data_IF_968026551785
#
_entry.id   IF_968026551785
#
_cell.length_a   1.000
_cell.length_b   1.000
_cell.length_c   1.000
_cell.angle_alpha   90.00
_cell.angle_beta   90.00
_cell.angle_gamma   90.00
#
_symmetry.space_group_name_H-M   'P 1'
#
loop_
_entity.id
_entity.type
_entity.pdbx_description
1 polymer ?
#
# COMPACT_ATOMS: atom_id res chain seq x y z
N UNK A 1 -10.43 28.00 9.20
CA UNK A 1 -10.71 26.66 10.25
C UNK A 1 -12.02 26.38 10.42
N UNK A 2 -12.47 25.31 9.90
CA UNK A 2 -13.30 24.77 9.58
C UNK A 2 -14.41 24.29 11.10
N UNK A 3 -15.65 24.12 11.07
CA UNK A 3 -16.08 23.59 12.71
C UNK A 3 -17.13 22.65 12.36
N UNK A 4 -17.43 21.26 12.92
CA UNK A 4 -17.10 20.18 12.68
C UNK A 4 -18.31 20.07 13.49
N UNK A 5 -20.10 19.70 12.92
CA UNK A 5 -20.90 19.04 13.78
C UNK A 5 -21.37 18.11 14.37
N UNK A 6 -20.75 17.13 13.56
CA UNK A 6 -21.27 16.01 13.19
C UNK A 6 -19.72 14.58 13.37
N UNK A 7 -20.18 13.32 12.95
CA UNK A 7 -19.69 12.54 12.60
C UNK A 7 -19.26 12.26 11.45
N UNK A 8 -20.46 12.54 10.87
CA UNK A 8 -20.64 12.04 9.40
C UNK A 8 -20.23 13.19 8.05
N UNK A 9 -20.32 14.53 9.15
CA UNK A 9 -19.37 15.73 8.40
C UNK A 9 -17.80 15.48 8.33
N UNK A 10 -17.20 14.62 9.72
CA UNK A 10 -15.69 14.59 9.47
C UNK A 10 -15.86 13.65 8.51
N UNK A 11 -16.05 12.43 8.68
CA UNK A 11 -16.24 11.36 7.62
C UNK A 11 -16.25 12.05 5.94
N UNK A 12 -16.79 12.87 5.67
CA UNK A 12 -17.29 13.18 4.59
C UNK A 12 -15.54 13.83 4.15
N UNK A 13 -15.16 14.95 5.15
CA UNK A 13 -14.42 15.17 4.90
C UNK A 13 -13.10 14.44 4.70
N UNK A 14 -12.89 13.28 5.67
CA UNK A 14 -11.32 12.48 5.14
C UNK A 14 -11.88 11.49 4.16
N UNK A 15 -13.18 11.24 3.65
CA UNK A 15 -13.66 10.51 2.38
C UNK A 15 -13.17 11.27 0.93
N UNK A 16 -12.99 12.68 0.95
CA UNK A 16 -12.51 13.69 -0.04
C UNK A 16 -11.17 14.13 0.38
N UNK A 17 -10.69 13.36 1.23
CA UNK A 17 -8.96 13.93 1.20
C UNK A 17 -8.00 13.40 0.07
N UNK A 18 -6.84 14.00 -0.40
CA UNK A 18 -6.26 13.40 -1.54
C UNK A 18 -4.85 14.83 -1.35
N UNK A 19 -4.02 14.08 -1.91
CA UNK A 19 -2.55 15.22 -1.77
C UNK A 19 -2.58 16.97 -1.81
N UNK A 20 -3.56 17.42 -2.42
CA UNK A 20 -3.73 18.81 -2.69
C UNK A 20 -4.96 19.25 -1.75
N UNK A 21 -5.53 18.27 -0.68
CA UNK A 21 -6.00 18.95 0.46
C UNK A 21 -5.63 18.29 2.02
N UNK A 22 -3.93 17.60 1.72
CA UNK A 22 -3.99 16.44 2.49
C UNK A 22 -3.68 16.90 4.34
N UNK A 23 -4.06 18.30 4.35
CA UNK A 23 -4.14 19.24 5.87
C UNK A 23 -5.08 19.79 5.86
N UNK A 24 -5.76 19.40 6.63
CA UNK A 24 -7.48 20.25 7.33
C UNK A 24 -7.45 20.25 9.11
N UNK A 25 -7.58 21.51 9.22
CA UNK A 25 -7.73 21.93 10.64
C UNK A 25 -9.06 22.71 11.00
N UNK A 26 -9.38 21.60 11.84
CA UNK A 26 -10.73 21.78 12.56
C UNK A 26 -11.16 21.58 13.99
N UNK A 27 -12.65 22.77 14.34
CA UNK A 27 -12.63 22.63 15.69
C UNK A 27 -14.18 21.56 15.82
N UNK A 28 -14.20 21.24 17.11
CA UNK A 28 -14.96 20.40 18.12
C UNK A 28 -15.81 21.27 18.80
N UNK A 29 -16.92 21.69 19.00
CA UNK A 29 -17.86 22.37 20.18
C UNK A 29 -17.44 21.49 21.47
N UNK A 30 -17.14 22.18 22.61
CA UNK A 30 -16.67 21.58 24.13
C UNK A 30 -15.17 20.85 23.75
N UNK A 31 -14.67 20.16 22.23
CA UNK A 31 -13.13 19.62 22.44
C UNK A 31 -12.50 20.15 22.15
N UNK A 32 -12.03 21.22 21.29
CA UNK A 32 -10.93 22.17 21.07
C UNK A 32 -10.51 21.94 19.56
N UNK A 33 -9.51 22.15 19.03
CA UNK A 33 -9.11 22.28 18.09
C UNK A 33 -8.67 21.17 17.48
N UNK A 34 -8.50 20.79 16.47
CA UNK A 34 -7.71 19.54 15.85
C UNK A 34 -7.26 19.39 14.30
N UNK A 35 -5.94 18.60 14.28
CA UNK A 35 -5.39 18.47 12.24
C UNK A 35 -5.93 17.31 12.21
N UNK A 36 -6.07 17.36 11.01
CA UNK A 36 -6.22 15.86 10.24
C UNK A 36 -5.25 16.35 9.17
N UNK A 37 -4.18 14.98 8.99
CA UNK A 37 -3.25 14.67 8.27
C UNK A 37 -3.33 13.80 7.39
N UNK A 38 -3.39 13.48 6.18
CA UNK A 38 -3.25 12.79 5.45
C UNK A 38 -1.73 12.36 5.08
N UNK A 39 -1.52 10.77 5.45
CA UNK A 39 -0.02 10.39 5.14
C UNK A 39 -0.71 9.31 4.00
N UNK A 40 -0.30 9.52 2.90
CA UNK A 40 -0.87 8.64 1.71
C UNK A 40 0.73 7.92 2.03
N UNK A 41 0.49 6.58 2.50
CA UNK A 41 1.42 5.66 1.86
C UNK A 41 2.10 5.93 0.52
N UNK A 42 3.24 7.09 0.29
CA UNK A 42 3.92 6.65 -0.97
C UNK A 42 4.54 5.39 -1.32
N UNK A 43 3.90 4.34 -0.80
CA UNK A 43 3.81 2.90 -1.39
C UNK A 43 3.49 2.93 -2.48
N UNK A 44 3.77 3.76 -3.75
CA UNK A 44 3.66 3.16 -5.04
C UNK A 44 3.41 2.06 -5.18
N UNK A 45 1.65 1.56 -5.48
CA UNK A 45 1.61 0.08 -5.63
C UNK A 45 2.24 -1.10 -6.64
N UNK A 46 2.08 -2.16 -6.03
CA UNK A 46 3.23 -3.03 -7.17
C UNK A 46 2.43 -2.70 -8.63
N UNK A 47 1.49 -2.26 -8.68
CA UNK A 47 0.99 -2.09 -9.95
C UNK A 47 1.68 -1.52 -10.84
N UNK A 48 1.84 -0.21 -10.26
CA UNK A 48 2.45 1.10 -10.57
C UNK A 48 4.21 0.96 -10.57
N UNK A 49 4.58 0.34 -9.71
CA UNK A 49 5.97 -0.45 -10.04
C UNK A 49 6.39 -0.91 -11.34
N UNK A 50 5.10 -1.46 -11.33
CA UNK A 50 5.01 -2.83 -12.11
C UNK A 50 5.18 -1.95 -13.90
N UNK A 51 4.36 -1.12 -13.94
CA UNK A 51 4.16 -0.30 -14.76
C UNK A 51 5.37 0.16 -15.38
N UNK A 52 6.34 1.02 -14.12
CA UNK A 52 7.44 1.66 -14.56
C UNK A 52 8.51 0.70 -14.72
N UNK A 53 8.63 -0.32 -14.49
CA UNK A 53 9.26 -1.76 -15.21
C UNK A 53 9.19 -2.34 -15.50
N UNK A 54 9.64 -2.68 -16.89
CA UNK A 54 8.88 -3.57 -17.62
C UNK A 54 9.22 -5.04 -17.68
N UNK A 55 10.58 -5.15 -16.98
CA UNK A 55 11.32 -6.66 -16.67
C UNK A 55 10.46 -6.95 -14.91
N UNK A 56 9.91 -6.04 -14.39
CA UNK A 56 9.38 -6.59 -13.00
C UNK A 56 8.05 -7.05 -13.42
N UNK A 57 7.55 -6.51 -14.63
CA UNK A 57 5.86 -6.71 -14.71
C UNK A 57 6.42 -8.32 -15.65
N UNK A 58 7.36 -8.72 -16.05
CA UNK A 58 7.51 -10.06 -16.98
C UNK A 58 7.12 -11.10 -15.78
N UNK A 59 8.60 -10.96 -14.76
CA UNK A 59 8.88 -11.43 -13.70
C UNK A 59 7.47 -11.80 -12.74
N UNK A 60 6.66 -10.86 -12.48
CA UNK A 60 5.41 -10.92 -11.32
C UNK A 60 4.72 -12.08 -12.18
N UNK A 61 4.44 -11.61 -14.30
CA UNK A 61 3.40 -12.74 -15.26
C UNK A 61 3.90 -13.96 -14.86
N UNK A 62 5.73 -14.24 -15.36
CA UNK A 62 5.67 -15.29 -15.15
C UNK A 62 5.41 -15.97 -13.77
N UNK A 63 5.75 -15.63 -12.93
CA UNK A 63 5.54 -15.94 -11.13
C UNK A 63 3.94 -16.23 -11.10
N UNK A 64 3.29 -16.07 -11.41
CA UNK A 64 1.70 -16.22 -11.62
C UNK A 64 1.37 -17.17 -12.36
N UNK A 65 1.85 -17.19 -13.63
CA UNK A 65 1.81 -19.08 -14.90
C UNK A 65 2.66 -19.99 -14.05
N UNK A 66 3.83 -19.38 -13.49
CA UNK A 66 4.15 -20.59 -12.85
C UNK A 66 3.34 -21.54 -11.30
N UNK A 67 2.41 -20.45 -10.85
CA UNK A 67 2.15 -20.79 -9.63
C UNK A 67 0.85 -21.48 -10.06
N UNK A 68 -0.47 -20.97 -11.00
CA UNK A 68 -1.42 -21.71 -11.50
C UNK A 68 -1.19 -23.10 -12.05
N UNK A 69 0.01 -23.06 -12.97
CA UNK A 69 0.70 -24.05 -13.63
C UNK A 69 0.95 -25.36 -12.53
N UNK A 70 1.45 -25.48 -10.88
CA UNK A 70 1.68 -25.88 -9.51
C UNK A 70 3.06 -25.75 -9.85
N UNK A 71 3.81 -24.75 -10.44
CA UNK A 71 5.39 -25.33 -10.86
C UNK A 71 6.19 -24.64 -10.11
N UNK A 72 5.52 -24.02 -8.81
CA UNK A 72 6.05 -23.62 -7.23
C UNK A 72 6.95 -24.72 -7.01
N UNK A 73 7.65 -24.25 -5.82
CA UNK A 73 8.23 -24.85 -5.23
C UNK A 73 8.50 -24.04 -3.69
N UNK A 74 7.90 -25.46 -2.49
CA UNK A 74 7.88 -25.33 -1.28
C UNK A 74 9.12 -24.58 -0.56
N UNK A 75 9.25 -24.29 0.81
CA UNK A 75 10.62 -23.67 1.23
C UNK A 75 11.22 -25.00 1.67
N UNK A 76 10.55 -26.01 2.07
CA UNK A 76 11.51 -27.43 2.31
C UNK A 76 11.51 -27.52 1.16
N UNK A 77 11.41 -27.79 0.31
CA UNK A 77 11.92 -28.29 -1.39
C UNK A 77 13.09 -27.37 -1.39
N UNK A 78 12.72 -26.16 -1.44
CA UNK A 78 13.97 -25.11 -1.69
C UNK A 78 15.03 -25.50 -0.49
N UNK A 79 14.86 -25.64 0.55
CA UNK A 79 16.23 -25.90 1.45
C UNK A 79 16.82 -27.26 1.30
N UNK A 80 16.29 -28.34 0.88
CA UNK A 80 16.81 -29.20 0.31
C UNK A 80 17.45 -29.53 -0.96
N UNK A 81 16.75 -28.58 -2.13
CA UNK A 81 17.96 -28.54 -2.67
C UNK A 81 18.81 -27.65 -2.57
N UNK A 82 18.96 -26.89 -1.79
CA UNK A 82 20.04 -26.00 -1.70
C UNK A 82 21.29 -26.95 -1.33
N UNK A 83 22.95 -26.68 -1.72
CA UNK A 83 23.54 -27.54 -1.14
C UNK A 83 24.83 -26.24 -0.87
N UNK A 84 25.91 -27.13 0.28
CA UNK A 84 27.12 -26.06 0.62
C UNK A 84 27.48 -25.63 -0.41
N UNK A 85 27.57 -25.89 -1.60
CA UNK A 85 28.40 -25.31 -3.05
C UNK A 85 27.76 -23.95 -3.02
N UNK A 86 26.51 -24.12 -2.90
CA UNK A 86 25.35 -22.83 -3.71
C UNK A 86 25.95 -21.50 -2.67
N UNK A 87 26.43 -21.55 -1.37
CA UNK A 87 26.98 -20.58 -0.29
C UNK A 87 28.27 -19.85 -0.61
N UNK A 88 29.21 -20.73 -1.10
CA UNK A 88 30.56 -20.41 -1.90
C UNK A 88 31.13 -20.18 -2.84
#
# INVERSE_FOLDING_TARGET
MGKIQSSEELMKYISNMNSDNSVFQFSIPGKGKFTLVLQEEDEKSIQFEAEENPELKQMLKESQEQYENKLGMSTSELLNSLSKKDFT
#
